data_IF_323935133733
#
_entry.id   IF_323935133733
#
_cell.length_a   1.000
_cell.length_b   1.000
_cell.length_c   1.000
_cell.angle_alpha   90.00
_cell.angle_beta   90.00
_cell.angle_gamma   90.00
#
_symmetry.space_group_name_H-M   'P 1'
#
loop_
_entity.id
_entity.type
_entity.pdbx_description
1 polymer ?
#
# COMPACT_ATOMS: atom_id res chain seq x y z
N UNK A 1 8.87 -32.42 -21.53
CA UNK A 1 10.25 -32.18 -21.15
C UNK A 1 9.77 -31.16 -19.94
N UNK A 2 10.24 -30.59 -18.87
CA UNK A 2 9.90 -29.75 -17.67
C UNK A 2 10.42 -28.54 -18.33
N UNK A 3 11.62 -28.47 -18.90
CA UNK A 3 12.00 -27.25 -20.03
C UNK A 3 11.10 -26.25 -20.70
N UNK A 4 10.15 -26.78 -21.77
CA UNK A 4 9.16 -26.53 -21.92
C UNK A 4 8.40 -25.48 -21.59
N UNK A 5 7.59 -25.98 -19.97
CA UNK A 5 6.92 -24.81 -19.47
C UNK A 5 7.14 -24.03 -18.69
N UNK A 6 8.93 -24.66 -18.23
CA UNK A 6 9.64 -23.30 -17.49
C UNK A 6 9.42 -22.22 -18.50
N UNK A 7 9.93 -22.30 -19.57
CA UNK A 7 9.97 -21.17 -20.74
C UNK A 7 8.93 -20.67 -20.69
N UNK A 8 7.92 -21.06 -20.51
CA UNK A 8 6.95 -20.36 -21.01
C UNK A 8 6.20 -19.43 -20.15
N UNK A 9 6.54 -19.73 -18.87
CA UNK A 9 6.54 -19.16 -17.68
C UNK A 9 7.62 -17.90 -17.15
N UNK A 10 8.98 -18.11 -17.43
CA UNK A 10 9.97 -17.55 -17.55
C UNK A 10 10.17 -16.47 -19.21
N UNK A 11 9.71 -16.38 -19.91
CA UNK A 11 9.85 -15.71 -21.06
C UNK A 11 10.34 -14.65 -20.97
N UNK A 12 10.06 -13.58 -20.13
CA UNK A 12 10.34 -12.31 -19.98
C UNK A 12 11.54 -11.90 -19.04
N UNK A 13 11.97 -12.69 -18.34
CA UNK A 13 12.51 -13.28 -16.71
C UNK A 13 13.69 -13.85 -17.48
N UNK A 14 14.74 -13.98 -16.74
CA UNK A 14 16.20 -14.50 -16.68
C UNK A 14 16.06 -15.96 -16.35
N UNK A 15 16.37 -17.24 -17.37
CA UNK A 15 16.55 -18.25 -16.75
C UNK A 15 17.19 -18.06 -15.29
N UNK A 16 16.28 -19.28 -14.64
CA UNK A 16 16.76 -19.69 -13.39
C UNK A 16 17.09 -21.15 -13.04
N UNK A 17 18.34 -21.25 -13.38
CA UNK A 17 18.84 -22.85 -13.50
C UNK A 17 19.20 -23.49 -12.04
N UNK A 18 19.20 -22.83 -11.12
CA UNK A 18 19.24 -22.66 -9.44
C UNK A 18 18.30 -23.40 -8.76
N UNK A 19 17.27 -23.07 -9.40
CA UNK A 19 15.75 -23.43 -8.11
C UNK A 19 15.67 -24.82 -8.47
N UNK A 20 15.09 -25.60 -7.21
CA UNK A 20 14.47 -26.44 -7.49
C UNK A 20 13.51 -27.07 -7.96
N UNK A 21 13.25 -27.81 -9.06
CA UNK A 21 12.05 -28.31 -9.51
C UNK A 21 10.80 -27.76 -9.24
N UNK A 22 10.65 -28.25 -7.66
CA UNK A 22 9.28 -28.07 -6.86
C UNK A 22 8.92 -26.02 -7.19
N UNK A 23 10.16 -25.55 -7.02
CA UNK A 23 9.73 -23.99 -7.45
C UNK A 23 9.07 -23.79 -8.73
N UNK A 24 8.32 -24.34 -9.93
CA UNK A 24 7.44 -24.39 -11.01
C UNK A 24 6.59 -25.27 -10.31
N UNK A 25 6.28 -25.99 -9.72
CA UNK A 25 4.98 -26.27 -9.26
C UNK A 25 4.33 -25.17 -8.96
N UNK A 26 4.81 -24.30 -8.32
CA UNK A 26 4.15 -22.99 -7.96
C UNK A 26 3.23 -22.22 -8.53
N UNK A 27 3.50 -22.24 -10.15
CA UNK A 27 2.42 -21.67 -11.26
C UNK A 27 1.39 -22.62 -11.58
N UNK A 28 1.54 -23.60 -11.24
CA UNK A 28 -0.43 -24.64 -11.16
C UNK A 28 -1.15 -23.99 -10.24
N UNK A 29 -0.99 -23.75 -8.84
CA UNK A 29 -1.69 -22.88 -8.36
C UNK A 29 -2.33 -21.73 -8.73
N UNK A 30 -3.64 -20.88 -8.11
CA UNK A 30 -4.51 -20.36 -8.68
C UNK A 30 -3.99 -19.16 -8.19
N UNK A 31 -3.66 -18.12 -9.53
CA UNK A 31 -3.74 -16.50 -8.48
C UNK A 31 -3.95 -16.43 -7.38
N UNK A 32 -3.35 -15.14 -6.82
CA UNK A 32 -4.17 -14.92 -5.52
C UNK A 32 -5.05 -13.76 -5.96
N UNK A 33 -5.20 -12.97 -7.20
CA UNK A 33 -6.13 -12.48 -7.63
C UNK A 33 -7.33 -12.98 -7.99
N UNK A 34 -7.74 -14.27 -8.01
CA UNK A 34 -8.13 -15.38 -8.16
C UNK A 34 -9.36 -15.51 -7.05
N UNK A 35 -8.36 -14.96 -5.95
CA UNK A 35 -9.35 -15.61 -4.11
C UNK A 35 -8.95 -14.31 -3.70
N UNK A 36 -8.55 -12.87 -3.87
CA UNK A 36 -8.53 -11.72 -3.27
C UNK A 36 -8.21 -10.71 -3.86
N UNK A 37 -8.72 -9.57 -3.58
CA UNK A 37 -8.89 -8.07 -4.19
C UNK A 37 -7.62 -7.49 -4.09
N UNK A 38 -6.84 -7.80 -4.84
CA UNK A 38 -5.28 -7.15 -4.81
C UNK A 38 -5.21 -5.46 -4.73
N UNK A 39 -4.96 -4.72 -3.76
CA UNK A 39 -4.66 -3.11 -4.19
C UNK A 39 -3.81 -2.46 -3.65
N UNK A 40 -3.13 -1.26 -4.39
CA UNK A 40 -2.17 -0.44 -3.67
C UNK A 40 -2.73 0.42 -3.05
N UNK A 41 -2.22 0.52 -1.36
CA UNK A 41 -3.26 1.43 -0.88
C UNK A 41 -2.94 2.15 -1.53
N UNK A 42 -3.21 3.80 -0.79
CA UNK A 42 -3.12 5.51 -1.16
C UNK A 42 -1.15 5.67 -0.80
N UNK A 43 -0.84 5.91 -2.14
CA UNK A 43 0.30 6.71 -2.76
C UNK A 43 0.49 8.20 -2.50
N UNK A 44 0.98 8.87 -1.77
CA UNK A 44 1.25 10.70 -2.03
C UNK A 44 2.06 11.36 -3.23
N UNK A 45 2.83 9.98 -3.54
CA UNK A 45 3.66 10.58 -4.85
C UNK A 45 4.96 11.22 -4.10
N UNK A 46 4.34 12.39 -3.01
CA UNK A 46 5.44 13.31 -2.77
C UNK A 46 5.46 13.35 -1.29
N UNK A 47 5.94 12.81 -0.32
CA UNK A 47 6.02 12.65 1.06
C UNK A 47 6.06 14.22 1.54
N UNK A 48 7.12 14.58 1.56
CA UNK A 48 7.13 16.12 1.51
C UNK A 48 7.08 16.79 1.42
N UNK A 49 6.15 16.71 1.04
CA UNK A 49 4.74 17.75 0.68
C UNK A 49 3.25 17.63 1.57
N UNK A 50 2.70 16.63 1.46
CA UNK A 50 1.79 16.00 1.42
C UNK A 50 1.64 14.97 2.86
N UNK A 51 2.82 14.97 3.54
CA UNK A 51 2.90 14.11 5.14
C UNK A 51 3.40 15.07 5.96
N UNK A 52 3.33 15.27 7.18
CA UNK A 52 3.41 15.57 8.67
C UNK A 52 3.46 14.93 9.72
N UNK A 53 4.60 15.19 10.65
CA UNK A 53 3.76 14.97 12.09
C UNK A 53 3.03 15.02 12.43
N UNK A 54 1.77 14.90 13.35
CA UNK A 54 0.55 15.75 13.89
C UNK A 54 0.38 16.69 14.58
N UNK A 55 2.04 16.95 15.47
CA UNK A 55 2.52 18.44 15.91
C UNK A 55 2.93 19.75 14.95
N UNK A 56 3.21 19.29 13.62
CA UNK A 56 3.70 19.82 12.98
C UNK A 56 2.58 20.99 12.23
N UNK A 57 1.10 20.67 12.35
CA UNK A 57 -0.27 20.83 11.68
C UNK A 57 -0.97 21.73 12.86
N UNK A 58 -1.93 22.36 12.49
CA UNK A 58 -2.66 23.12 13.27
C UNK A 58 -3.93 22.34 13.65
N UNK A 59 -4.29 21.83 14.66
CA UNK A 59 -5.02 20.39 15.27
C UNK A 59 -6.62 21.15 15.10
N UNK A 60 -6.49 22.65 14.49
CA UNK A 60 -8.41 22.69 14.38
C UNK A 60 -8.36 21.95 12.66
N UNK A 61 -7.61 22.10 12.08
CA UNK A 61 -7.29 21.64 10.45
C UNK A 61 -6.97 19.99 10.60
N UNK A 62 -7.21 19.13 11.34
CA UNK A 62 -7.24 17.60 11.64
C UNK A 62 -8.22 17.20 11.91
N UNK A 63 -8.56 15.98 11.20
CA UNK A 63 -9.74 15.46 11.51
C UNK A 63 -9.77 13.81 11.74
N UNK A 64 -9.82 13.52 13.20
CA UNK A 64 -9.28 11.84 13.38
C UNK A 64 -10.81 11.38 13.62
N UNK A 65 -11.87 11.72 13.52
CA UNK A 65 -13.19 11.09 13.42
C UNK A 65 -14.25 10.14 12.39
N UNK A 66 -13.01 10.56 11.40
CA UNK A 66 -13.58 10.18 10.06
C UNK A 66 -13.68 8.78 10.27
N UNK A 67 -14.28 7.54 9.86
CA UNK A 67 -14.38 6.45 9.06
C UNK A 67 -14.43 6.11 7.64
N UNK A 68 -15.37 7.05 7.09
CA UNK A 68 -15.61 6.74 5.78
C UNK A 68 -15.08 8.32 4.82
N UNK A 69 -14.69 7.61 3.59
CA UNK A 69 -14.21 8.47 2.71
C UNK A 69 -15.43 9.53 2.00
N UNK A 70 -16.77 8.73 2.05
CA UNK A 70 -17.63 9.79 1.72
C UNK A 70 -18.08 10.75 2.64
N UNK A 71 -17.14 11.05 3.78
CA UNK A 71 -17.85 12.30 4.90
C UNK A 71 -16.62 13.42 4.58
N UNK A 72 -15.88 12.99 3.55
CA UNK A 72 -14.64 14.16 3.81
C UNK A 72 -15.11 15.48 3.08
N UNK A 73 -15.89 15.32 2.42
CA UNK A 73 -16.66 16.33 1.72
C UNK A 73 -17.33 17.56 2.96
N UNK A 74 -17.42 16.74 4.06
CA UNK A 74 -18.39 17.58 5.40
C UNK A 74 -17.22 17.57 6.10
N UNK A 75 -16.07 17.65 6.10
CA UNK A 75 -14.96 17.50 7.05
C UNK A 75 -14.57 18.80 6.58
N UNK A 76 -14.25 19.60 8.04
CA UNK A 76 -13.60 20.68 8.03
C UNK A 76 -12.12 20.77 8.28
N UNK A 77 -11.38 19.43 8.23
CA UNK A 77 -10.41 18.91 8.39
C UNK A 77 -9.65 18.82 7.05
N UNK A 78 -8.03 18.97 7.05
CA UNK A 78 -7.87 18.64 5.73
C UNK A 78 -6.47 18.01 6.29
N UNK A 79 -6.09 17.74 7.15
CA UNK A 79 -5.51 16.90 7.75
C UNK A 79 -5.85 15.48 8.08
N UNK A 80 -4.96 14.15 8.09
CA UNK A 80 -6.23 13.00 8.11
C UNK A 80 -5.01 12.11 8.65
N UNK A 81 -5.16 11.55 9.86
CA UNK A 81 -4.20 10.63 10.14
C UNK A 81 -3.59 8.96 9.46
N UNK A 82 -2.58 9.01 9.04
CA UNK A 82 -1.84 8.26 7.90
C UNK A 82 -0.87 6.79 8.95
N UNK A 83 -1.75 6.17 7.72
CA UNK A 83 -0.70 4.82 8.68
C UNK A 83 0.50 4.70 7.39
N UNK A 84 1.38 4.90 7.87
CA UNK A 84 3.02 4.84 7.61
C UNK A 84 3.84 3.85 8.15
N UNK A 85 4.29 2.88 7.74
CA UNK A 85 5.74 1.79 8.47
C UNK A 85 6.26 2.76 8.75
N UNK A 86 6.87 1.89 10.11
CA UNK A 86 8.29 2.36 10.61
C UNK A 86 8.85 1.27 11.31
N UNK A 87 9.42 1.30 12.41
CA UNK A 87 10.10 0.65 13.13
C UNK A 87 8.80 -0.44 13.83
N UNK A 88 9.93 -1.64 13.85
CA UNK A 88 8.62 -2.47 14.67
C UNK A 88 8.12 -2.44 15.76
N UNK A 89 6.61 -2.22 16.02
CA UNK A 89 5.72 -2.52 16.99
C UNK A 89 5.18 -3.89 17.10
N UNK A 90 4.70 -3.92 18.52
CA UNK A 90 4.45 -5.61 18.64
C UNK A 90 2.53 -5.48 17.93
N UNK A 91 2.26 -4.17 18.73
CA UNK A 91 0.57 -4.25 18.53
C UNK A 91 0.30 -2.85 18.04
N UNK A 92 0.62 -2.08 18.35
CA UNK A 92 0.33 -0.28 18.39
C UNK A 92 1.43 0.45 18.15
N UNK A 93 1.55 1.37 17.07
CA UNK A 93 2.43 1.78 16.91
C UNK A 93 2.76 2.67 15.36
N UNK A 94 3.95 3.87 15.29
CA UNK A 94 3.66 4.54 14.04
C UNK A 94 2.72 5.30 13.51
N UNK A 95 2.14 5.79 14.54
CA UNK A 95 0.57 6.75 14.10
C UNK A 95 1.42 8.15 14.92
N UNK A 96 2.09 7.93 14.47
CA UNK A 96 2.76 9.80 14.27
C UNK A 96 2.41 10.94 12.79
N UNK A 97 2.43 10.30 12.19
CA UNK A 97 2.06 10.98 10.17
C UNK A 97 0.67 11.65 10.49
N UNK A 98 0.54 12.64 9.43
CA UNK A 98 -0.69 13.18 9.25
C UNK A 98 -0.93 13.02 7.38
N UNK A 99 -1.45 13.15 6.78
CA UNK A 99 -1.62 13.42 5.48
C UNK A 99 -2.79 14.41 5.47
N UNK A 100 -2.26 15.42 4.03
CA UNK A 100 -2.87 16.38 4.05
C UNK A 100 -3.40 15.33 2.27
N UNK A 101 -5.19 15.98 2.62
CA UNK A 101 -6.02 15.31 1.59
C UNK A 101 -7.47 16.18 0.81
N UNK A 102 -7.33 16.47 -0.05
CA UNK A 102 -8.19 17.53 -0.70
C UNK A 102 -8.94 17.32 -1.97
N UNK A 103 -9.58 16.57 -1.47
CA UNK A 103 -10.87 15.93 -2.63
C UNK A 103 -10.88 17.00 -3.95
N UNK A 104 -11.33 18.20 -3.73
CA UNK A 104 -10.42 19.18 -5.02
C UNK A 104 -9.88 19.18 -5.98
N UNK A 105 -8.41 18.64 -5.56
CA UNK A 105 -7.26 18.78 -6.06
C UNK A 105 -6.98 17.67 -6.60
N UNK A 106 -7.65 15.85 -6.59
CA UNK A 106 -7.71 15.07 -7.16
C UNK A 106 -9.14 14.87 -7.93
#
# INVERSE_FOLDING_TARGET
MPFRGVISYLRWEKLAYWVSPNFFDIYNYPLLESIANIKIGMGTGKNEIFVRNWWEVIFSLMDISLTDISELDKSKGKWFPYNKGGDYRLWYGNIQEVLWFDIKRF
#
